data_IF_629102759783
#
_entry.id   IF_629102759783
#
_cell.length_a   1.000
_cell.length_b   1.000
_cell.length_c   1.000
_cell.angle_alpha   90.00
_cell.angle_beta   90.00
_cell.angle_gamma   90.00
#
_symmetry.space_group_name_H-M   'P 1'
#
loop_
_entity.id
_entity.type
_entity.pdbx_description
1 polymer ?
#
# COMPACT_ATOMS: atom_id res chain seq x y z
N UNK A 1 4.25 26.02 -23.26
CA UNK A 1 4.88 25.08 -21.09
C UNK A 1 4.33 24.32 -20.78
N UNK A 2 5.15 23.05 -21.04
CA UNK A 2 4.40 21.97 -20.18
C UNK A 2 4.81 21.92 -19.03
N UNK A 3 3.65 22.14 -18.02
CA UNK A 3 3.62 21.92 -16.61
C UNK A 3 4.40 20.67 -16.21
N UNK A 4 6.10 20.91 -16.18
CA UNK A 4 6.88 19.71 -15.23
C UNK A 4 6.83 20.09 -14.00
N UNK A 5 5.24 19.75 -13.46
CA UNK A 5 4.95 19.76 -12.22
C UNK A 5 5.29 17.85 -11.80
N UNK A 6 6.25 17.72 -11.19
CA UNK A 6 6.62 16.45 -10.84
C UNK A 6 5.31 15.52 -10.55
N UNK A 7 4.99 14.30 -10.94
CA UNK A 7 3.77 13.16 -11.02
C UNK A 7 3.38 13.63 -9.48
N UNK A 8 2.10 14.02 -8.87
CA UNK A 8 1.43 14.23 -7.61
C UNK A 8 1.23 12.62 -7.22
N UNK A 9 1.65 12.30 -5.79
CA UNK A 9 2.03 10.79 -5.54
C UNK A 9 0.75 10.94 -4.65
N UNK A 10 -0.09 10.25 -4.41
CA UNK A 10 -1.03 9.36 -3.22
C UNK A 10 -0.51 7.97 -3.46
N UNK A 11 -0.62 8.36 -1.58
CA UNK A 11 -0.34 7.37 -0.46
C UNK A 11 -1.35 6.69 0.04
N UNK A 12 -1.25 5.56 0.14
CA UNK A 12 -2.30 4.86 0.99
C UNK A 12 -1.62 3.30 1.86
N UNK A 13 -2.01 3.70 2.91
CA UNK A 13 -1.45 2.33 4.14
C UNK A 13 -2.95 1.42 3.83
N UNK A 14 -2.60 0.41 3.98
CA UNK A 14 -3.20 -1.01 4.49
C UNK A 14 -2.96 -1.74 5.48
N UNK A 15 -3.86 -2.27 6.05
CA UNK A 15 -3.43 -2.80 7.14
C UNK A 15 -4.14 -4.66 6.69
N UNK A 16 -2.66 -5.20 6.99
CA UNK A 16 -2.85 -7.15 6.38
C UNK A 16 -4.02 -7.38 7.06
N UNK A 17 -4.75 -8.18 6.66
CA UNK A 17 -5.91 -8.71 7.33
C UNK A 17 -5.72 -9.76 8.63
N UNK A 18 -5.93 -9.01 9.76
CA UNK A 18 -5.46 -9.89 10.84
C UNK A 18 -6.77 -11.21 11.22
N UNK A 19 -6.52 -12.27 10.81
CA UNK A 19 -6.87 -13.46 11.27
C UNK A 19 -7.86 -13.43 12.70
N UNK A 20 -9.15 -13.77 12.57
CA UNK A 20 -10.20 -14.30 13.81
C UNK A 20 -8.97 -14.44 14.98
N UNK A 21 -7.90 -15.25 14.77
CA UNK A 21 -6.88 -15.48 15.83
C UNK A 21 -6.10 -14.56 15.27
N UNK A 22 -5.53 -13.79 16.37
CA UNK A 22 -4.37 -12.48 16.45
C UNK A 22 -2.98 -13.62 15.88
N UNK A 23 -2.73 -14.75 15.17
CA UNK A 23 -1.83 -15.64 14.75
C UNK A 23 -1.93 -15.35 13.47
N UNK A 24 -2.88 -15.39 12.61
CA UNK A 24 -2.80 -15.86 11.75
C UNK A 24 -3.12 -14.81 10.66
N UNK A 25 -1.62 -14.30 9.89
CA UNK A 25 -1.52 -13.09 8.74
C UNK A 25 -2.11 -13.99 7.69
N UNK A 26 -2.90 -13.28 7.43
CA UNK A 26 -4.05 -13.54 6.34
C UNK A 26 -3.18 -12.96 5.13
N UNK A 27 -2.70 -14.35 3.90
CA UNK A 27 -2.00 -13.63 2.80
C UNK A 27 -2.45 -12.16 2.13
N UNK A 28 -2.09 -11.00 2.33
CA UNK A 28 -2.58 -9.94 1.63
C UNK A 28 -2.38 -9.86 -0.09
N UNK A 29 -2.03 -10.79 -0.55
CA UNK A 29 -1.54 -10.67 -2.22
C UNK A 29 -2.86 -10.69 -3.36
N UNK A 30 -3.94 -11.36 -2.38
CA UNK A 30 -5.21 -11.03 -3.31
C UNK A 30 -5.53 -8.81 -3.42
N UNK A 31 -5.16 -8.63 -2.02
CA UNK A 31 -6.04 -7.21 -2.26
C UNK A 31 -4.46 -6.27 -2.75
N UNK A 32 -3.64 -6.86 -2.36
CA UNK A 32 -2.45 -5.99 -3.11
C UNK A 32 -2.61 -6.53 -4.48
N UNK A 33 -2.71 -7.42 -5.19
CA UNK A 33 -3.43 -8.15 -6.81
C UNK A 33 -4.00 -6.67 -7.03
N UNK A 34 -5.44 -6.89 -6.45
CA UNK A 34 -6.66 -5.79 -6.53
C UNK A 34 -5.74 -4.08 -6.71
N UNK A 35 -5.50 -3.98 -5.85
CA UNK A 35 -4.54 -2.66 -6.00
C UNK A 35 -3.54 -2.21 -7.05
N UNK A 36 -2.99 -3.18 -7.48
CA UNK A 36 -1.81 -3.45 -8.63
C UNK A 36 -2.89 -2.99 -9.86
N UNK A 37 -3.45 -4.26 -9.73
CA UNK A 37 -4.72 -3.58 -10.68
C UNK A 37 -5.36 -1.87 -11.14
N UNK A 38 -5.50 -1.46 -10.16
CA UNK A 38 -5.42 0.31 -9.95
C UNK A 38 -4.51 0.76 -10.08
N UNK A 39 -3.26 0.33 -10.19
CA UNK A 39 -2.01 1.22 -10.40
C UNK A 39 -1.23 1.73 -8.98
N UNK A 40 -1.74 0.76 -8.33
CA UNK A 40 -0.65 1.13 -6.73
C UNK A 40 0.15 0.17 -7.05
N UNK A 41 1.18 0.63 -6.35
CA UNK A 41 3.11 0.19 -6.13
C UNK A 41 3.44 0.09 -4.85
N UNK A 42 3.23 -1.24 -4.27
CA UNK A 42 3.80 -1.29 -2.99
C UNK A 42 5.04 -0.73 -2.83
N UNK A 43 5.32 -0.12 -1.86
CA UNK A 43 6.48 1.02 -1.65
C UNK A 43 7.40 0.68 -0.41
N UNK A 44 6.78 -0.01 0.90
CA UNK A 44 7.21 -0.11 2.15
C UNK A 44 6.30 -0.48 3.02
N UNK A 45 6.47 -1.22 3.40
CA UNK A 45 6.14 -2.32 4.67
C UNK A 45 6.32 -1.68 6.64
N UNK A 46 5.40 -1.27 6.81
CA UNK A 46 6.32 -0.49 8.31
C UNK A 46 6.00 -1.30 9.46
N UNK A 47 6.77 -1.74 10.05
CA UNK A 47 6.80 -2.67 10.99
C UNK A 47 7.07 -2.20 12.97
N UNK A 48 6.17 -2.51 13.46
CA UNK A 48 6.28 -1.90 14.57
C UNK A 48 6.67 -2.97 15.99
N UNK A 49 7.93 -2.65 16.51
CA UNK A 49 9.28 -3.36 17.04
C UNK A 49 8.36 -4.08 18.01
N UNK A 50 7.39 -4.06 18.38
CA UNK A 50 6.54 -5.26 19.57
C UNK A 50 5.84 -6.68 18.15
N UNK A 51 6.35 -6.65 17.30
CA UNK A 51 6.02 -7.95 16.90
C UNK A 51 5.45 -7.80 16.06
N UNK A 52 4.96 -7.19 15.09
CA UNK A 52 3.90 -7.11 14.09
C UNK A 52 4.41 -6.40 12.59
N UNK A 53 4.11 -6.88 11.66
CA UNK A 53 3.76 -5.83 10.56
C UNK A 53 3.00 -5.16 10.14
N UNK A 54 2.59 -4.52 10.65
CA UNK A 54 0.55 -3.76 10.79
C UNK A 54 0.78 -3.21 9.32
N UNK A 55 1.44 -2.16 8.17
CA UNK A 55 0.64 -1.53 7.55
C UNK A 55 1.96 -1.93 6.06
N UNK A 56 1.23 -1.78 5.14
CA UNK A 56 1.68 -1.87 3.92
C UNK A 56 1.61 -0.80 3.12
N UNK A 57 2.45 0.11 2.71
CA UNK A 57 2.39 1.62 2.00
C UNK A 57 2.25 1.65 0.70
N UNK A 58 1.52 1.61 -0.04
CA UNK A 58 1.29 1.98 -1.36
C UNK A 58 1.18 3.31 -1.92
N UNK A 59 1.72 3.38 -3.16
CA UNK A 59 2.22 4.59 -4.09
C UNK A 59 1.58 4.42 -5.28
N UNK A 60 0.56 5.74 -5.51
CA UNK A 60 0.55 5.97 -7.42
C UNK A 60 0.66 7.07 -7.38
N UNK A 61 1.16 7.43 -9.05
CA UNK A 61 1.23 8.59 -9.24
C UNK A 61 -0.44 9.35 -10.09
N UNK A 62 -0.09 10.57 -9.78
CA UNK A 62 -1.33 10.69 -10.16
C UNK A 62 -1.34 12.11 -11.33
N UNK A 63 -1.58 12.09 -11.95
CA UNK A 63 -1.92 12.67 -13.23
C UNK A 63 -2.91 13.88 -12.94
N UNK A 64 -2.40 15.47 -12.64
CA UNK A 64 -3.66 16.41 -12.85
C UNK A 64 -3.47 16.86 -14.44
N UNK A 65 -5.39 16.89 -14.62
CA UNK A 65 -5.04 17.19 -16.15
C UNK A 65 -5.38 18.54 -16.42
#
# INVERSE_FOLDING_TARGET
>A
MGSDHPPAWEYTAIEPPKGLTKRETIDPTERLNELGAEGWELTESISYDRGGTKLLVLKRPVYDE
#
